data_IF_413436659828
#
_entry.id   IF_413436659828
#
_cell.length_a   1.000
_cell.length_b   1.000
_cell.length_c   1.000
_cell.angle_alpha   90.00
_cell.angle_beta   90.00
_cell.angle_gamma   90.00
#
_symmetry.space_group_name_H-M   'P 1'
#
loop_
_entity.id
_entity.type
_entity.pdbx_description
1 polymer ?
#
# COMPACT_ATOMS: atom_id res chain seq x y z
N UNK A 1 6.67 -35.11 -19.39
CA UNK A 1 5.23 -35.27 -18.91
C UNK A 1 5.09 -34.12 -17.75
N UNK A 2 4.16 -33.87 -17.93
CA UNK A 2 3.74 -32.42 -17.10
C UNK A 2 3.12 -32.67 -15.77
N UNK A 3 3.42 -32.38 -14.81
CA UNK A 3 2.76 -33.23 -13.15
C UNK A 3 2.05 -31.83 -13.30
N UNK A 4 0.62 -32.15 -13.61
CA UNK A 4 -0.27 -30.76 -12.71
C UNK A 4 -0.40 -30.78 -11.72
N UNK A 5 0.15 -30.68 -10.61
CA UNK A 5 -0.54 -30.60 -9.18
C UNK A 5 -1.60 -29.44 -9.17
N UNK A 6 -2.84 -30.30 -8.94
CA UNK A 6 -3.93 -30.09 -8.77
C UNK A 6 -4.37 -29.04 -7.05
N UNK A 7 -3.62 -29.71 -6.34
CA UNK A 7 -3.47 -28.51 -4.71
C UNK A 7 -1.70 -28.55 -4.91
N UNK A 8 -1.74 -26.98 -4.53
CA UNK A 8 -0.41 -25.92 -4.42
C UNK A 8 -0.12 -27.31 -3.18
N UNK A 9 1.24 -27.63 -2.81
CA UNK A 9 1.73 -27.75 -1.27
C UNK A 9 1.46 -26.53 -0.50
N UNK A 10 0.18 -26.10 0.04
CA UNK A 10 -0.52 -24.80 0.62
C UNK A 10 0.34 -25.38 2.05
N UNK A 11 1.55 -24.59 2.47
CA UNK A 11 1.59 -24.31 3.91
C UNK A 11 0.72 -23.67 4.56
N UNK A 12 -0.85 -23.86 4.49
CA UNK A 12 -1.84 -23.63 5.20
C UNK A 12 -1.81 -24.03 6.76
N UNK A 13 -1.04 -24.27 7.57
CA UNK A 13 -0.91 -24.66 8.77
C UNK A 13 -1.14 -22.71 9.67
N UNK A 14 -2.05 -23.37 10.72
CA UNK A 14 -2.47 -21.88 11.29
C UNK A 14 -1.18 -21.23 12.07
N UNK A 15 -1.22 -20.32 11.99
CA UNK A 15 -0.55 -19.47 12.86
C UNK A 15 -0.15 -20.03 14.42
N UNK A 16 -1.38 -20.50 14.92
CA UNK A 16 -1.48 -20.70 16.53
C UNK A 16 -1.08 -22.01 16.56
N UNK A 17 -0.84 -22.93 15.91
CA UNK A 17 -0.85 -24.41 15.68
C UNK A 17 0.89 -24.54 15.34
N UNK A 18 1.44 -23.26 14.74
CA UNK A 18 2.59 -23.75 13.96
C UNK A 18 3.89 -22.97 15.41
N UNK A 19 3.04 -21.96 15.58
CA UNK A 19 3.39 -21.62 17.83
C UNK A 19 3.75 -22.70 19.00
N UNK A 20 1.84 -23.33 18.63
CA UNK A 20 2.07 -24.27 19.40
C UNK A 20 3.03 -25.40 19.56
N UNK A 21 3.44 -25.71 18.34
CA UNK A 21 4.61 -26.75 17.71
C UNK A 21 6.06 -26.36 18.34
N UNK A 22 6.20 -25.59 18.10
CA UNK A 22 7.17 -24.14 17.97
C UNK A 22 8.31 -24.08 18.87
N UNK A 23 7.20 -23.24 19.65
CA UNK A 23 7.14 -22.41 20.47
C UNK A 23 8.21 -22.90 22.32
N UNK A 24 9.31 -22.83 22.68
CA UNK A 24 10.21 -23.15 23.18
C UNK A 24 11.05 -22.33 23.97
N UNK A 25 11.22 -22.72 25.48
CA UNK A 25 12.63 -22.27 26.16
C UNK A 25 13.47 -22.57 26.36
N UNK A 26 14.80 -22.12 26.13
CA UNK A 26 16.13 -22.61 25.76
C UNK A 26 16.91 -21.91 26.57
N UNK A 27 18.70 -22.34 27.30
CA UNK A 27 19.65 -21.26 27.30
C UNK A 27 20.08 -21.65 26.01
N UNK A 28 20.56 -19.96 25.66
CA UNK A 28 21.75 -20.10 24.45
C UNK A 28 22.81 -20.20 25.12
N UNK A 29 23.95 -19.88 23.98
CA UNK A 29 25.86 -20.20 24.67
C UNK A 29 25.99 -19.01 25.38
N UNK A 30 25.18 -18.44 25.89
CA UNK A 30 25.72 -17.78 26.62
C UNK A 30 25.37 -17.85 28.69
N UNK A 31 24.50 -18.77 28.30
CA UNK A 31 23.29 -19.24 29.64
C UNK A 31 22.50 -18.67 29.99
N UNK A 32 21.99 -17.72 29.35
CA UNK A 32 20.81 -16.93 29.20
C UNK A 32 19.33 -17.56 28.71
N UNK A 33 18.38 -17.72 29.37
CA UNK A 33 17.30 -18.07 28.65
C UNK A 33 16.30 -17.31 27.91
N UNK A 34 16.21 -18.24 26.74
CA UNK A 34 15.71 -17.33 25.50
C UNK A 34 14.39 -17.83 25.43
N UNK A 35 13.50 -17.33 24.60
CA UNK A 35 12.26 -17.88 24.12
C UNK A 35 12.01 -18.27 22.48
N UNK A 36 11.41 -18.96 22.04
CA UNK A 36 12.02 -19.18 20.68
C UNK A 36 10.82 -19.71 20.05
N UNK A 37 10.13 -18.95 18.62
CA UNK A 37 9.35 -19.73 18.08
C UNK A 37 8.60 -19.30 16.84
N UNK A 38 7.66 -20.13 16.03
CA UNK A 38 7.67 -19.95 14.21
C UNK A 38 6.36 -19.44 14.08
N UNK A 39 5.51 -18.66 13.28
CA UNK A 39 4.20 -18.34 12.84
C UNK A 39 4.43 -19.41 11.74
N UNK A 40 5.06 -19.35 10.81
CA UNK A 40 5.01 -20.17 9.34
C UNK A 40 5.93 -20.82 9.24
N UNK A 41 5.71 -21.95 8.56
CA UNK A 41 7.07 -23.24 7.94
C UNK A 41 7.31 -22.88 6.44
N UNK A 42 8.67 -22.65 6.14
CA UNK A 42 9.24 -23.18 4.93
C UNK A 42 10.46 -22.06 4.70
N UNK A 43 10.49 -21.98 2.76
CA UNK A 43 11.39 -20.91 3.03
C UNK A 43 10.85 -19.23 3.19
N UNK A 44 11.75 -18.96 3.53
CA UNK A 44 11.72 -17.48 3.78
C UNK A 44 10.75 -16.90 5.21
N UNK A 45 10.20 -18.12 6.10
CA UNK A 45 9.68 -18.42 7.59
C UNK A 45 11.24 -18.18 8.63
N UNK A 46 11.22 -16.74 9.25
CA UNK A 46 12.09 -16.65 10.18
C UNK A 46 11.55 -16.83 11.62
N UNK A 47 12.50 -17.93 12.21
CA UNK A 47 12.14 -18.35 13.47
C UNK A 47 12.67 -17.17 14.33
N UNK A 48 11.43 -16.84 15.34
CA UNK A 48 11.74 -15.82 15.86
C UNK A 48 12.39 -16.14 17.43
N UNK A 49 14.06 -15.03 18.44
CA UNK A 49 14.14 -15.65 19.19
C UNK A 49 14.57 -14.36 20.12
N UNK A 50 14.01 -14.49 21.78
CA UNK A 50 14.76 -13.48 22.28
C UNK A 50 14.46 -13.63 23.42
N UNK A 51 15.36 -13.03 24.79
CA UNK A 51 15.67 -13.33 25.73
C UNK A 51 13.92 -13.40 26.69
N UNK A 52 13.47 -14.63 28.01
CA UNK A 52 12.73 -14.37 28.39
C UNK A 52 12.33 -13.01 28.87
N UNK A 53 12.71 -12.16 29.67
CA UNK A 53 12.79 -11.07 30.13
C UNK A 53 12.10 -9.98 29.33
N UNK A 54 12.21 -9.63 27.60
CA UNK A 54 11.65 -9.20 26.89
C UNK A 54 10.27 -9.90 26.16
N UNK A 55 10.00 -10.56 26.73
CA UNK A 55 9.09 -11.64 25.94
C UNK A 55 7.78 -10.75 25.94
N UNK A 56 8.03 -10.18 27.68
CA UNK A 56 6.64 -9.20 27.84
C UNK A 56 6.14 -8.44 27.22
N UNK A 57 7.08 -7.77 26.75
CA UNK A 57 7.37 -6.17 26.14
C UNK A 57 6.23 -6.67 24.72
N UNK A 58 7.08 -7.86 24.13
CA UNK A 58 7.06 -8.30 23.17
C UNK A 58 5.29 -8.54 22.64
N UNK A 59 4.81 -9.06 23.81
CA UNK A 59 3.50 -9.72 23.55
C UNK A 59 2.81 -8.05 23.84
N UNK A 60 3.01 -7.08 25.10
CA UNK A 60 2.05 -6.23 24.62
C UNK A 60 2.04 -4.70 23.44
N UNK A 61 3.54 -5.25 23.29
CA UNK A 61 3.92 -4.27 21.73
C UNK A 61 2.65 -4.48 20.94
N UNK A 62 2.43 -6.18 20.40
CA UNK A 62 1.16 -7.04 19.43
C UNK A 62 -0.10 -6.56 20.39
N UNK A 63 -0.01 -6.65 21.22
CA UNK A 63 -1.50 -6.65 21.91
C UNK A 63 -1.76 -5.30 21.60
N UNK A 64 -0.99 -3.86 21.47
CA UNK A 64 -1.15 -2.97 21.58
C UNK A 64 -1.68 -2.57 20.18
N UNK A 65 -0.42 -3.33 19.01
CA UNK A 65 -1.76 -3.27 17.63
C UNK A 65 -2.32 -3.53 17.54
N UNK A 66 -2.99 -4.71 17.66
CA UNK A 66 -4.22 -5.09 17.91
C UNK A 66 -4.85 -4.39 18.22
N UNK A 67 -5.33 -3.74 19.15
CA UNK A 67 -6.20 -3.04 20.07
C UNK A 67 -6.71 -1.65 19.51
N UNK A 68 -5.48 -1.24 18.51
CA UNK A 68 -5.36 0.34 17.94
C UNK A 68 -5.32 0.16 16.40
N UNK A 69 -4.70 -0.83 15.82
CA UNK A 69 -4.42 -0.96 14.60
C UNK A 69 -3.35 -0.77 14.23
N UNK A 70 -2.79 -1.19 12.47
CA UNK A 70 -1.28 -0.86 12.20
C UNK A 70 -1.58 -0.05 11.56
N UNK A 71 -0.84 1.33 12.01
CA UNK A 71 -0.70 2.36 11.31
C UNK A 71 0.05 1.73 10.36
N UNK A 72 0.12 2.19 9.15
CA UNK A 72 1.14 1.83 7.77
C UNK A 72 2.28 3.30 7.95
N UNK A 73 3.37 2.81 8.45
CA UNK A 73 4.38 3.39 8.81
C UNK A 73 4.57 4.10 7.40
N UNK A 74 4.12 5.67 7.27
CA UNK A 74 4.50 6.61 6.86
C UNK A 74 5.77 5.94 5.75
N UNK A 75 5.79 5.34 4.39
CA UNK A 75 7.33 5.65 3.79
C UNK A 75 7.21 6.94 3.47
N UNK A 76 8.49 7.53 3.89
CA UNK A 76 8.85 8.94 3.22
C UNK A 76 8.86 9.07 2.04
N UNK A 77 7.80 9.81 1.61
CA UNK A 77 7.53 9.79 0.25
C UNK A 77 8.37 11.04 -0.10
N UNK A 78 9.70 10.49 -0.55
CA UNK A 78 10.85 11.25 -1.01
C UNK A 78 10.14 11.48 -2.57
N UNK A 79 10.55 12.61 -2.90
CA UNK A 79 9.85 13.10 -4.59
C UNK A 79 11.09 12.06 -5.01
N UNK A 80 10.39 11.73 -6.15
CA UNK A 80 12.05 10.97 -7.11
C UNK A 80 13.01 10.96 -7.75
N UNK A 81 13.42 12.99 -7.13
CA UNK A 81 14.48 13.41 -7.12
C UNK A 81 15.12 13.10 -6.26
N UNK A 82 15.10 13.28 -4.85
CA UNK A 82 15.22 13.15 -3.71
C UNK A 82 15.38 11.74 -3.44
N UNK A 83 14.92 10.83 -4.06
CA UNK A 83 14.99 9.51 -4.07
C UNK A 83 16.41 8.72 -4.27
N UNK A 84 16.38 9.65 -5.73
CA UNK A 84 17.55 9.59 -6.75
C UNK A 84 18.87 10.04 -6.13
N UNK A 85 18.75 11.19 -5.32
CA UNK A 85 20.33 11.65 -4.39
C UNK A 85 20.27 10.65 -3.45
N UNK A 86 19.20 10.12 -3.36
CA UNK A 86 19.64 9.32 -1.56
C UNK A 86 20.33 8.18 -2.09
N UNK A 87 19.76 7.53 -3.43
CA UNK A 87 20.03 5.91 -3.41
C UNK A 87 20.89 5.61 -5.06
N UNK A 88 20.85 6.78 -5.56
CA UNK A 88 22.61 6.92 -6.63
C UNK A 88 23.77 6.14 -6.38
N UNK A 89 24.08 5.26 -6.62
CA UNK A 89 25.30 4.91 -6.49
C UNK A 89 26.16 4.07 -7.87
N UNK A 90 27.50 4.49 -8.08
CA UNK A 90 28.23 3.59 -8.75
C UNK A 90 29.08 2.76 -8.02
N UNK A 91 28.97 1.12 -8.78
CA UNK A 91 29.13 -0.17 -8.76
C UNK A 91 30.06 -0.69 -9.76
N UNK A 92 31.14 -1.24 -9.80
CA UNK A 92 32.02 -1.57 -10.69
C UNK A 92 31.63 -1.32 -12.49
N UNK A 93 31.53 -0.11 -12.66
CA UNK A 93 31.12 0.95 -13.53
C UNK A 93 30.33 0.78 -14.03
N UNK A 94 28.72 0.76 -13.19
CA UNK A 94 27.56 0.69 -13.38
C UNK A 94 26.99 1.94 -12.29
N UNK A 95 26.51 3.04 -12.77
CA UNK A 95 25.52 3.28 -12.39
C UNK A 95 24.21 3.06 -11.76
N UNK A 96 23.41 2.81 -10.29
CA UNK A 96 22.18 2.46 -10.37
C UNK A 96 21.64 3.81 -9.52
N UNK A 97 20.39 3.65 -9.50
CA UNK A 97 19.39 4.50 -8.94
C UNK A 97 17.92 3.60 -8.63
N UNK A 98 17.21 4.68 -7.90
CA UNK A 98 15.93 4.22 -7.44
C UNK A 98 14.71 6.08 -7.74
N UNK A 99 13.66 5.55 -8.35
CA UNK A 99 12.51 6.54 -8.73
C UNK A 99 11.52 6.36 -7.50
N UNK A 100 11.58 5.67 -6.73
CA UNK A 100 10.72 5.58 -5.85
C UNK A 100 10.99 4.21 -4.44
N UNK A 101 10.97 4.78 -3.36
CA UNK A 101 11.06 3.76 -2.20
C UNK A 101 10.46 2.79 -2.10
N UNK A 102 10.59 1.71 -1.11
CA UNK A 102 10.11 0.53 -0.95
C UNK A 102 9.51 -0.70 -1.30
N UNK A 103 9.20 -1.73 -0.90
CA UNK A 103 9.53 -2.97 -1.04
C UNK A 103 9.16 -3.17 -2.82
N UNK A 104 10.07 -4.09 -3.37
CA UNK A 104 9.92 -4.81 -5.19
C UNK A 104 10.24 -3.13 -6.10
N UNK A 105 10.83 -2.18 -5.04
CA UNK A 105 11.19 -1.02 -6.37
C UNK A 105 12.66 -1.30 -6.83
N UNK A 106 13.04 -1.79 -8.15
CA UNK A 106 13.89 -2.26 -8.73
C UNK A 106 14.95 -1.21 -9.02
N UNK A 107 16.51 -1.31 -9.13
CA UNK A 107 17.21 0.05 -9.08
C UNK A 107 17.04 -0.16 -10.44
N UNK A 108 16.66 1.34 -11.51
CA UNK A 108 17.76 1.33 -12.95
C UNK A 108 19.54 1.11 -12.67
N UNK A 109 19.76 0.62 -14.01
CA UNK A 109 21.08 0.20 -14.12
C UNK A 109 21.72 1.29 -15.35
N UNK A 110 22.62 1.92 -15.39
CA UNK A 110 23.14 2.17 -17.13
C UNK A 110 24.78 2.11 -16.47
N UNK A 111 25.42 1.14 -17.91
CA UNK A 111 26.54 1.51 -17.75
C UNK A 111 27.96 3.18 -17.87
N UNK A 112 28.26 3.24 -16.56
CA UNK A 112 28.66 4.86 -16.76
C UNK A 112 29.09 5.32 -18.06
N UNK A 113 30.00 4.21 -19.39
CA UNK A 113 30.39 4.92 -20.25
C UNK A 113 29.43 5.29 -20.94
N UNK A 114 27.78 5.10 -20.78
CA UNK A 114 26.77 5.45 -21.37
C UNK A 114 25.89 6.54 -20.65
N UNK A 115 26.37 7.12 -19.94
CA UNK A 115 25.63 7.81 -18.72
C UNK A 115 25.56 9.59 -19.16
N UNK A 116 26.24 9.36 -20.26
CA UNK A 116 25.94 10.71 -20.82
C UNK A 116 24.82 11.04 -21.68
N UNK A 117 25.07 9.55 -22.64
CA UNK A 117 24.58 9.75 -23.92
C UNK A 117 22.42 9.31 -23.63
N UNK A 118 22.45 8.48 -22.12
CA UNK A 118 21.04 8.51 -21.47
C UNK A 118 20.62 9.67 -21.23
N UNK A 119 21.67 10.65 -20.98
CA UNK A 119 21.10 11.44 -19.95
C UNK A 119 20.95 12.93 -21.35
N UNK A 120 21.61 12.45 -22.22
CA UNK A 120 21.19 13.91 -23.51
C UNK A 120 20.04 13.19 -23.93
N UNK A 121 19.89 12.00 -23.99
CA UNK A 121 18.11 11.27 -25.00
C UNK A 121 16.85 11.54 -24.05
N UNK A 122 17.61 11.74 -22.42
CA UNK A 122 16.12 11.67 -21.52
C UNK A 122 15.59 12.93 -21.65
N UNK A 123 17.01 14.30 -21.88
CA UNK A 123 16.84 15.64 -22.13
C UNK A 123 16.23 15.95 -23.40
N UNK A 124 16.24 15.13 -24.30
CA UNK A 124 15.54 15.64 -25.51
C UNK A 124 14.16 14.90 -25.84
N UNK A 125 13.74 14.02 -24.74
CA UNK A 125 12.49 13.86 -24.89
C UNK A 125 11.66 14.75 -23.63
N UNK A 126 11.83 15.98 -23.00
CA UNK A 126 11.19 16.18 -21.86
C UNK A 126 9.71 16.73 -22.55
N UNK A 127 9.55 17.75 -23.48
CA UNK A 127 9.00 18.80 -24.24
C UNK A 127 7.70 17.13 -24.83
N UNK A 128 8.30 16.20 -25.02
CA UNK A 128 7.00 15.50 -26.13
C UNK A 128 6.48 14.63 -24.46
N UNK A 129 7.12 14.41 -23.57
CA UNK A 129 6.80 13.82 -22.51
C UNK A 129 5.62 14.20 -21.86
N UNK A 130 5.80 15.89 -21.60
CA UNK A 130 5.31 16.72 -21.79
C UNK A 130 3.76 17.12 -21.53
N UNK A 131 3.79 16.82 -23.23
CA UNK A 131 2.80 17.22 -24.18
C UNK A 131 2.16 15.88 -24.15
N UNK A 132 2.54 14.49 -24.14
CA UNK A 132 1.42 13.48 -24.16
C UNK A 132 0.52 13.40 -22.80
N UNK A 133 1.43 13.83 -21.59
CA UNK A 133 0.91 14.00 -20.02
C UNK A 133 -0.42 14.51 -20.38
N UNK A 134 -0.36 16.31 -20.88
CA UNK A 134 -1.03 17.17 -20.80
C UNK A 134 -2.62 16.33 -21.93
N UNK A 135 -1.90 15.86 -22.69
CA UNK A 135 -3.36 15.28 -23.81
C UNK A 135 -3.66 13.92 -22.97
N UNK A 136 -2.83 13.26 -22.13
CA UNK A 136 -3.88 12.41 -21.28
C UNK A 136 -4.88 13.09 -19.96
N UNK A 137 -4.04 14.06 -19.44
CA UNK A 137 -5.37 14.80 -18.52
C UNK A 137 -6.17 15.35 -19.37
N UNK A 138 -6.23 16.02 -19.92
CA UNK A 138 -7.34 16.65 -20.55
C UNK A 138 -8.31 15.29 -21.52
N UNK A 139 -8.12 14.61 -21.36
CA UNK A 139 -8.77 13.38 -22.17
C UNK A 139 -10.35 12.76 -21.10
N UNK A 140 -9.75 13.03 -19.69
CA UNK A 140 -10.45 12.53 -19.15
C UNK A 140 -11.62 13.76 -18.80
N UNK A 141 -11.52 14.95 -19.46
CA UNK A 141 -12.51 15.82 -18.87
C UNK A 141 -14.07 15.95 -19.71
N UNK A 142 -14.40 15.27 -20.71
CA UNK A 142 -15.38 15.57 -21.92
C UNK A 142 -16.18 14.51 -21.47
N UNK A 143 -16.47 13.99 -20.45
CA UNK A 143 -18.04 13.18 -20.59
C UNK A 143 -18.90 14.04 -19.30
N UNK A 144 -19.73 15.03 -20.14
CA UNK A 144 -20.87 15.82 -19.77
C UNK A 144 -21.36 16.43 -20.77
N UNK A 145 -22.45 15.17 -21.19
CA UNK A 145 -23.01 14.48 -22.18
C UNK A 145 -24.18 16.46 -22.39
N UNK A 146 -23.92 17.07 -23.29
CA UNK A 146 -24.61 17.73 -24.16
C UNK A 146 -26.33 17.55 -23.70
N UNK A 147 -26.90 18.37 -22.98
CA UNK A 147 -28.31 18.21 -22.64
C UNK A 147 -28.94 19.10 -23.47
N UNK A 148 -29.38 19.43 -24.88
CA UNK A 148 -30.35 20.71 -25.31
C UNK A 148 -31.61 21.06 -25.07
N UNK A 149 -31.81 21.98 -24.59
CA UNK A 149 -33.12 22.79 -24.13
C UNK A 149 -34.36 22.57 -25.36
N UNK A 150 -35.15 21.84 -24.54
CA UNK A 150 -36.59 22.21 -25.22
C UNK A 150 -37.76 22.48 -23.90
N UNK A 151 -38.06 24.18 -24.40
CA UNK A 151 -38.93 24.82 -23.57
C UNK A 151 -40.06 24.10 -24.46
N UNK A 152 -41.48 24.80 -23.59
CA UNK A 152 -42.66 25.00 -23.76
C UNK A 152 -43.53 23.59 -24.16
N UNK A 153 -44.64 22.97 -22.67
CA UNK A 153 -45.80 23.97 -22.97
C UNK A 153 -46.30 23.08 -21.48
N UNK A 154 -47.09 24.27 -20.35
CA UNK A 154 -48.07 23.72 -19.62
C UNK A 154 -49.68 23.48 -20.45
N UNK A 155 -50.43 22.91 -19.80
CA UNK A 155 -51.88 23.81 -18.98
C UNK A 155 -52.05 22.97 -17.46
N UNK A 156 -52.55 24.05 -17.41
CA UNK A 156 -53.45 23.83 -15.59
C UNK A 156 -54.28 22.98 -15.68
N UNK A 157 -54.37 22.27 -14.81
CA UNK A 157 -55.62 22.06 -13.98
C UNK A 157 -55.75 22.75 -12.73
N UNK A 158 -57.01 23.90 -12.40
CA UNK A 158 -57.60 24.16 -11.02
C UNK A 158 -58.05 22.93 -10.48
N UNK A 159 -57.61 22.50 -9.40
CA UNK A 159 -59.02 21.78 -8.51
C UNK A 159 -58.85 22.22 -6.84
N UNK A 160 -59.67 22.80 -6.31
CA UNK A 160 -59.50 23.57 -5.31
C UNK A 160 -60.29 22.11 -3.93
N UNK A 161 -59.42 21.42 -2.85
CA UNK A 161 -60.17 21.36 -1.57
C UNK A 161 -58.99 21.79 -0.62
N UNK A 162 -59.61 22.76 -0.19
CA UNK A 162 -59.56 22.71 1.18
C UNK A 162 -59.47 21.60 2.56
N UNK A 163 -58.47 22.16 3.15
CA UNK A 163 -58.81 21.51 4.84
C UNK A 163 -57.60 21.88 5.88
N UNK A 164 -58.42 23.60 6.13
CA UNK A 164 -57.57 23.58 8.01
C UNK A 164 -58.16 22.84 8.63
N UNK A 165 -57.05 22.69 9.65
CA UNK A 165 -57.29 22.25 10.93
C UNK A 165 -56.00 22.37 11.80
N UNK A 166 -56.04 23.73 12.67
CA UNK A 166 -55.13 24.09 13.38
C UNK A 166 -54.91 23.06 14.21
N UNK A 167 -54.14 23.10 15.32
CA UNK A 167 -53.86 23.19 16.78
C UNK A 167 -53.20 21.59 16.86
N UNK A 168 -52.37 21.53 17.59
CA UNK A 168 -51.95 21.09 19.13
C UNK A 168 -50.82 21.37 19.31
N UNK A 169 -49.97 21.89 20.41
CA UNK A 169 -49.69 22.00 21.38
C UNK A 169 -49.58 20.54 22.16
N UNK A 170 -47.67 20.16 22.19
CA UNK A 170 -47.98 19.97 24.38
C UNK A 170 -46.12 19.74 23.84
N UNK A 171 -45.51 20.37 24.53
CA UNK A 171 -44.41 20.40 25.40
C UNK A 171 -44.71 19.52 26.81
N UNK A 172 -44.46 18.59 26.45
CA UNK A 172 -44.49 18.04 28.69
C UNK A 172 -42.53 17.32 28.65
N UNK A 173 -41.99 17.99 29.58
CA UNK A 173 -40.99 17.43 30.53
C UNK A 173 -39.91 16.68 30.24
#
# INVERSE_FOLDING_TARGET
MSKTAIFESDNTESPIQTIRQTMQVSLNDGGDAVVSFATNRGKGSGRQEMSVSDFREVVETLQHYADNGISEREEAHLSPADTIRQTIALEDGTLSFRTRSGKGAKPARIPLAQYEEVVELLCGTVDAVEAAGMSLAGSASDESEDAPALEDSEPSYEDEADLDSDEDDLDDE
#
